data_IF_464317487114
#
_entry.id   IF_464317487114
#
_cell.length_a   1.000
_cell.length_b   1.000
_cell.length_c   1.000
_cell.angle_alpha   90.00
_cell.angle_beta   90.00
_cell.angle_gamma   90.00
#
_symmetry.space_group_name_H-M   'P 1'
#
loop_
_entity.id
_entity.type
_entity.pdbx_description
1 polymer ?
#
# COMPACT_ATOMS: atom_id res chain seq x y z
N UNK A 1 -18.95 7.13 6.65
CA UNK A 1 -18.42 6.40 8.33
C UNK A 1 -17.49 7.91 8.30
N UNK A 2 -17.29 8.33 9.66
CA UNK A 2 -16.26 8.93 9.88
C UNK A 2 -14.57 8.56 9.80
N UNK A 3 -14.58 7.45 9.35
CA UNK A 3 -12.77 7.47 8.67
C UNK A 3 -12.42 7.25 7.13
N UNK A 4 -13.82 7.64 6.83
CA UNK A 4 -13.57 7.69 4.98
C UNK A 4 -12.93 9.25 4.74
N UNK A 5 -13.74 10.08 5.88
CA UNK A 5 -13.50 11.95 5.65
C UNK A 5 -12.40 12.18 5.44
N UNK A 6 -11.33 11.95 6.08
CA UNK A 6 -9.92 12.34 6.58
C UNK A 6 -9.35 11.29 5.05
N UNK A 7 -9.62 9.97 4.49
CA UNK A 7 -8.82 9.29 3.95
C UNK A 7 -9.53 10.27 2.35
N UNK A 8 -10.44 10.52 1.99
CA UNK A 8 -11.21 11.13 0.76
C UNK A 8 -10.31 12.75 1.02
N UNK A 9 -9.97 13.41 1.92
CA UNK A 9 -9.44 15.03 1.83
C UNK A 9 -7.88 14.10 1.50
N UNK A 10 -7.17 13.10 1.69
CA UNK A 10 -6.42 13.25 1.76
C UNK A 10 -5.82 12.74 0.30
N UNK A 11 -6.27 11.60 -0.05
CA UNK A 11 -6.00 10.22 -1.30
C UNK A 11 -7.21 9.99 -2.45
N UNK A 12 -8.17 11.33 -2.13
CA UNK A 12 -9.24 11.35 -3.39
C UNK A 12 -10.50 10.44 -2.90
N UNK A 13 -11.90 10.35 -3.05
CA UNK A 13 -12.87 9.27 -2.96
C UNK A 13 -13.11 8.60 -4.00
N UNK A 14 -12.82 9.06 -4.88
CA UNK A 14 -12.18 8.20 -6.52
C UNK A 14 -11.21 6.83 -6.24
N UNK A 15 -10.31 6.81 -5.40
CA UNK A 15 -9.37 5.57 -4.59
C UNK A 15 -10.04 5.18 -3.70
N UNK A 16 -11.17 5.17 -2.96
CA UNK A 16 -12.04 4.64 -1.70
C UNK A 16 -13.04 4.08 -2.55
N UNK A 17 -13.74 4.51 -3.65
CA UNK A 17 -14.85 3.54 -4.68
C UNK A 17 -13.77 2.89 -5.42
N UNK A 18 -12.99 3.39 -5.93
CA UNK A 18 -11.99 1.85 -6.78
C UNK A 18 -11.78 0.56 -5.79
N UNK A 19 -11.03 0.85 -4.91
CA UNK A 19 -10.70 -0.12 -4.18
C UNK A 19 -11.52 -0.60 -2.54
N UNK A 20 -12.62 -0.06 -2.99
CA UNK A 20 -14.13 -0.75 -2.58
C UNK A 20 -13.59 -0.83 -0.73
N UNK A 21 -12.74 0.98 -0.28
CA UNK A 21 -12.31 0.67 1.18
C UNK A 21 -13.37 0.44 1.90
N UNK A 22 -14.45 0.72 1.68
CA UNK A 22 -15.60 1.02 2.64
C UNK A 22 -16.78 -0.51 2.36
N UNK A 23 -15.86 -1.36 2.08
CA UNK A 23 -16.41 -2.72 2.67
C UNK A 23 -15.72 -3.15 3.41
N UNK A 24 -13.98 -2.82 3.59
CA UNK A 24 -13.36 -3.46 4.39
C UNK A 24 -13.47 -3.34 5.85
N UNK A 25 -13.08 -4.36 6.90
CA UNK A 25 -13.45 -4.16 8.50
C UNK A 25 -12.86 -2.89 8.83
N UNK A 26 -13.55 -2.28 10.06
CA UNK A 26 -13.45 -1.30 11.03
C UNK A 26 -11.92 -1.46 10.84
N UNK A 27 -11.27 -2.05 11.43
CA UNK A 27 -9.65 -2.49 11.87
C UNK A 27 -8.69 -1.88 10.85
N UNK A 28 -9.12 -2.31 9.16
CA UNK A 28 -8.35 -1.96 8.36
C UNK A 28 -8.72 -0.38 7.87
N UNK A 29 -10.12 0.14 8.19
CA UNK A 29 -10.19 1.53 8.26
C UNK A 29 -9.10 2.77 8.96
N UNK A 30 -9.92 1.97 10.27
CA UNK A 30 -8.53 2.88 11.04
C UNK A 30 -7.26 2.86 10.38
N UNK A 31 -6.36 1.70 10.40
CA UNK A 31 -5.06 2.13 10.05
C UNK A 31 -5.22 2.85 8.57
N UNK A 32 -6.00 2.49 7.55
CA UNK A 32 -5.98 3.10 6.45
C UNK A 32 -6.24 4.81 6.57
N UNK A 33 -7.06 5.16 7.33
CA UNK A 33 -6.71 6.48 8.20
C UNK A 33 -5.81 6.90 8.93
N UNK A 34 -5.51 6.17 9.46
CA UNK A 34 -3.79 6.99 10.10
C UNK A 34 -2.61 7.19 9.04
N UNK A 35 -2.63 5.77 8.36
CA UNK A 35 -1.47 5.96 7.11
C UNK A 35 -1.57 7.01 6.03
N UNK A 36 -3.02 7.30 5.60
CA UNK A 36 -3.64 8.70 4.90
C UNK A 36 -3.03 9.68 5.76
N UNK A 37 -3.17 9.88 6.92
CA UNK A 37 -3.03 11.11 7.55
C UNK A 37 -1.30 10.90 8.17
N UNK A 38 -0.47 9.99 7.85
CA UNK A 38 1.13 10.09 7.94
C UNK A 38 1.55 10.48 6.31
N UNK A 39 1.06 9.88 5.64
CA UNK A 39 1.20 9.63 3.97
C UNK A 39 0.08 10.61 3.24
N UNK A 40 0.01 12.14 2.90
CA UNK A 40 -1.64 12.01 2.70
C UNK A 40 -1.16 12.39 1.42
N UNK A 41 0.33 12.48 0.51
CA UNK A 41 0.32 12.81 -1.10
C UNK A 41 0.26 11.06 -1.32
N UNK A 42 -0.73 10.98 -1.77
CA UNK A 42 -1.16 9.77 -2.76
C UNK A 42 0.12 9.36 -4.17
N UNK A 43 0.75 9.88 -4.15
CA UNK A 43 1.98 10.19 -5.49
C UNK A 43 2.80 9.54 -4.44
N UNK A 44 3.83 9.72 -3.34
CA UNK A 44 4.22 9.37 -2.29
C UNK A 44 4.11 8.08 -1.45
N UNK A 45 2.46 8.34 -1.08
CA UNK A 45 2.04 6.65 -0.85
C UNK A 45 1.89 5.47 -1.81
N UNK A 46 1.81 6.01 -3.34
CA UNK A 46 1.80 5.19 -3.69
C UNK A 46 2.81 4.25 -4.26
N UNK A 47 4.30 4.81 -4.63
CA UNK A 47 5.97 5.11 -4.34
C UNK A 47 6.03 3.68 -3.22
N UNK A 48 5.70 4.00 -2.11
CA UNK A 48 6.03 3.39 -0.82
C UNK A 48 5.20 2.32 -0.77
N UNK A 49 3.61 2.49 -0.86
CA UNK A 49 2.71 1.11 -0.93
C UNK A 49 2.88 -0.35 -2.14
N UNK A 50 3.53 0.71 -3.57
CA UNK A 50 4.20 -0.38 -4.09
C UNK A 50 5.59 -1.41 -3.83
N UNK A 51 6.51 -0.88 -3.01
CA UNK A 51 7.54 -1.56 -2.18
C UNK A 51 6.83 -2.41 -1.83
N UNK A 52 6.17 -2.21 -0.82
CA UNK A 52 5.47 -3.08 0.45
C UNK A 52 4.93 -4.09 -0.66
N UNK A 53 4.06 -3.78 -1.16
CA UNK A 53 3.30 -5.26 -1.89
C UNK A 53 4.05 -6.24 -2.86
N UNK A 54 5.07 -5.52 -3.39
CA UNK A 54 6.14 -6.12 -3.97
C UNK A 54 7.26 -6.65 -3.06
N UNK A 55 7.45 -6.35 -1.87
CA UNK A 55 8.20 -7.11 -1.05
C UNK A 55 7.11 -8.12 -0.65
N UNK A 56 5.88 -8.02 -0.27
CA UNK A 56 5.10 -8.98 0.38
C UNK A 56 5.14 -10.05 -0.57
N UNK A 57 5.02 -9.84 -2.01
CA UNK A 57 5.04 -11.14 -3.03
C UNK A 57 6.13 -11.51 -3.32
N UNK A 58 7.17 -10.99 -2.60
CA UNK A 58 8.41 -11.59 -2.68
C UNK A 58 8.98 -12.38 -1.95
N UNK A 59 8.37 -12.17 -0.49
CA UNK A 59 8.49 -13.53 0.63
C UNK A 59 8.23 -14.71 0.34
N UNK A 60 9.40 -15.03 0.67
CA UNK A 60 9.40 -16.86 0.47
C UNK A 60 7.82 -17.70 1.61
N UNK A 61 7.21 -18.36 0.85
CA UNK A 61 5.89 -19.21 1.86
C UNK A 61 4.40 -18.08 1.84
N UNK A 62 4.50 -16.97 1.13
CA UNK A 62 3.40 -16.32 0.99
C UNK A 62 2.68 -16.87 -0.07
N UNK A 63 1.48 -16.90 -0.27
CA UNK A 63 0.49 -17.13 -1.22
C UNK A 63 0.40 -15.36 -2.27
N UNK A 64 0.70 -16.02 -3.57
CA UNK A 64 -0.01 -14.90 -4.03
C UNK A 64 -1.05 -13.96 -3.95
N UNK A 65 -1.04 -12.31 -4.29
CA UNK A 65 -1.76 -11.27 -4.50
C UNK A 65 -3.12 -12.30 -4.50
N UNK A 66 -4.06 -12.29 -3.76
CA UNK A 66 -5.37 -13.17 -4.06
C UNK A 66 -5.95 -11.58 -5.05
N UNK A 67 -6.92 -12.03 -6.01
CA UNK A 67 -8.30 -11.36 -7.00
C UNK A 67 -8.36 -10.60 -6.13
N UNK A 68 -8.25 -9.47 -6.16
CA UNK A 68 -9.26 -8.43 -5.23
C UNK A 68 -8.74 -7.29 -6.06
N UNK A 69 -9.81 -5.97 -6.48
CA UNK A 69 -9.73 -5.14 -6.72
C UNK A 69 -8.80 -4.06 -5.65
N UNK A 70 -8.94 -4.25 -4.47
CA UNK A 70 -7.47 -4.02 -3.92
C UNK A 70 -6.48 -4.46 -3.35
N UNK A 71 -5.35 -4.02 -3.74
CA UNK A 71 -3.94 -5.16 -4.14
C UNK A 71 -3.43 -4.12 -1.99
N UNK A 72 -4.03 -3.47 -1.52
CA UNK A 72 -3.37 -3.37 -0.41
C UNK A 72 -4.07 -3.97 0.65
N UNK A 73 -3.07 -4.97 1.54
CA UNK A 73 -3.44 -5.43 2.76
C UNK A 73 -3.11 -4.30 3.80
N UNK A 74 -3.70 -4.78 5.08
CA UNK A 74 -3.92 -4.60 6.33
C UNK A 74 -1.93 -3.96 6.79
N UNK A 75 -0.87 -5.42 6.60
CA UNK A 75 0.61 -4.97 6.96
C UNK A 75 1.34 -3.82 5.94
N UNK A 76 0.37 -3.84 4.83
CA UNK A 76 1.47 -2.43 4.21
C UNK A 76 0.74 -1.39 5.15
N UNK A 77 -0.49 -1.01 5.02
CA UNK A 77 -0.73 -0.02 5.89
C UNK A 77 -0.31 0.11 7.21
N UNK A 78 -0.33 -1.02 7.78
CA UNK A 78 0.79 -0.65 9.34
C UNK A 78 2.43 -0.29 9.07
N UNK A 79 2.79 -0.68 7.96
CA UNK A 79 3.90 -0.62 7.37
C UNK A 79 4.01 1.47 6.92
N UNK A 80 3.09 1.45 6.17
CA UNK A 80 3.07 2.51 5.54
C UNK A 80 3.36 3.96 6.23
N UNK A 81 2.19 3.59 7.72
CA UNK A 81 2.21 4.65 8.55
C UNK A 81 3.65 4.84 9.33
N UNK A 82 4.26 3.78 9.04
CA UNK A 82 6.09 4.57 9.58
C UNK A 82 6.74 4.61 9.04
N UNK A 83 6.77 4.52 7.35
CA UNK A 83 7.80 4.69 6.88
C UNK A 83 7.54 6.50 6.50
N UNK A 84 7.72 7.11 7.56
CA UNK A 84 7.12 8.71 7.17
C UNK A 84 8.03 9.44 6.61
N UNK A 85 9.13 9.25 6.16
CA UNK A 85 10.64 10.00 5.00
C UNK A 85 10.56 9.25 3.89
N UNK A 86 11.48 9.75 3.17
CA UNK A 86 11.40 9.00 1.98
C UNK A 86 12.62 8.53 2.06
N UNK A 87 13.68 7.79 3.46
CA UNK A 87 15.24 7.09 3.88
C UNK A 87 14.23 5.78 3.05
N UNK A 88 15.53 5.18 3.28
CA UNK A 88 15.10 3.35 3.23
C UNK A 88 14.53 2.79 4.10
N UNK A 89 13.73 2.13 4.24
CA UNK A 89 12.71 1.55 5.37
C UNK A 89 12.80 0.48 5.17
N UNK A 90 12.77 -0.65 6.91
CA UNK A 90 13.01 -1.93 6.58
C UNK A 90 11.94 -2.11 7.17
N UNK A 91 10.95 -2.88 6.55
CA UNK A 91 9.33 -3.45 6.95
C UNK A 91 9.36 -4.29 8.18
N UNK A 92 8.54 -4.28 8.85
CA UNK A 92 8.18 -4.52 10.30
C UNK A 92 8.35 -6.34 10.10
N UNK A 93 9.05 -6.77 10.82
CA UNK A 93 8.71 -8.57 10.77
C UNK A 93 9.33 -9.18 9.69
N UNK A 94 10.20 -8.33 8.67
CA UNK A 94 10.78 -8.61 7.65
C UNK A 94 12.21 -9.77 8.29
N UNK A 95 11.67 -10.69 8.33
CA UNK A 95 12.91 -11.84 8.64
C UNK A 95 14.06 -11.71 7.69
N UNK A 96 14.31 -10.92 6.32
CA UNK A 96 15.47 -11.04 5.74
C UNK A 96 15.99 -9.78 5.80
N UNK A 97 15.07 -8.78 6.33
CA UNK A 97 15.95 -6.84 6.79
C UNK A 97 15.78 -5.97 5.46
N UNK A 98 15.34 -6.83 4.01
CA UNK A 98 15.19 -5.96 2.98
C UNK A 98 15.23 -5.00 3.39
N UNK A 99 15.83 -3.63 2.89
CA UNK A 99 15.85 -2.53 2.46
C UNK A 99 14.68 -2.33 1.59
N UNK A 100 13.88 -1.66 1.96
CA UNK A 100 12.63 -1.13 0.94
C UNK A 100 13.48 1.02 0.26
N UNK A 101 13.73 1.17 -0.83
CA UNK A 101 13.99 2.53 -1.17
C UNK A 101 12.70 3.27 -1.56
N UNK A 102 12.29 4.53 -1.50
CA UNK A 102 11.64 5.47 -1.97
C UNK A 102 12.10 5.69 -3.50
N UNK A 103 11.36 4.92 -4.18
CA UNK A 103 12.23 4.62 -6.33
C UNK A 103 10.24 4.43 -6.19
N UNK A 104 10.13 4.55 -7.77
CA UNK A 104 9.51 4.62 -8.52
C UNK A 104 9.78 2.98 -9.22
N UNK A 105 8.17 1.74 -8.99
CA UNK A 105 8.60 0.91 -9.71
C UNK A 105 8.24 1.13 -11.19
N UNK A 106 9.07 0.35 -11.94
CA UNK A 106 8.57 0.08 -13.19
C UNK A 106 8.09 -1.39 -13.72
N UNK A 107 7.47 -1.29 -14.86
CA UNK A 107 7.39 -2.98 -15.36
C UNK A 107 8.36 -4.09 -15.18
N UNK A 108 9.97 -3.46 -15.47
CA UNK A 108 11.32 -4.79 -15.56
C UNK A 108 11.42 -4.45 -13.93
N UNK A 109 10.63 -3.89 -12.90
CA UNK A 109 10.96 -3.84 -11.62
C UNK A 109 9.69 -5.12 -10.56
N UNK A 110 8.93 -5.29 -11.31
CA UNK A 110 7.62 -6.69 -11.04
C UNK A 110 8.00 -7.94 -11.85
N UNK A 111 7.41 -9.24 -11.36
CA UNK A 111 7.27 -10.35 -12.04
C UNK A 111 5.75 -10.12 -13.19
N UNK A 112 6.18 -10.19 -14.07
CA UNK A 112 5.68 -10.41 -15.45
C UNK A 112 4.09 -10.78 -15.14
N UNK A 113 3.40 -11.54 -14.27
CA UNK A 113 2.16 -11.79 -14.03
C UNK A 113 1.30 -10.38 -13.18
N UNK A 114 1.88 -9.53 -13.02
CA UNK A 114 1.39 -8.62 -12.28
C UNK A 114 1.39 -6.79 -13.19
N UNK A 115 0.48 -6.00 -13.38
CA UNK A 115 1.00 -5.08 -13.77
C UNK A 115 1.02 -3.33 -12.81
N UNK A 116 0.21 -2.51 -13.38
CA UNK A 116 -0.07 -1.56 -12.36
C UNK A 116 -1.45 -1.23 -12.85
N UNK A 117 -2.60 -0.81 -11.76
CA UNK A 117 -4.12 -0.07 -12.00
C UNK A 117 -3.98 1.46 -12.68
N UNK A 118 -4.88 1.89 -12.73
CA UNK A 118 -5.06 3.34 -13.19
C UNK A 118 -4.85 4.26 -12.12
N UNK A 119 -4.48 3.83 -10.75
CA UNK A 119 -3.95 5.03 -10.21
C UNK A 119 -2.56 4.58 -9.96
N UNK A 120 -1.97 3.59 -10.26
CA UNK A 120 -0.61 3.51 -9.95
C UNK A 120 0.09 2.11 -9.01
N UNK A 121 -0.81 1.26 -8.51
CA UNK A 121 -0.68 0.08 -7.45
C UNK A 121 -0.31 -1.05 -8.17
N UNK A 122 0.84 -1.95 -7.80
CA UNK A 122 0.84 -2.88 -8.38
C UNK A 122 -0.32 -3.72 -7.83
N UNK A 123 -0.77 -4.75 -9.12
CA UNK A 123 -2.43 -5.71 -9.32
C UNK A 123 -1.98 -6.88 -10.09
#
# INVERSE_FOLDING_TARGET
>A
LPCFRKISSAWGEEKIQHYQWAFAGEKYCKVLRTASSQVPNWAEASIKLNQLILRRIQMRGRQPLKPSINPISLIDLENLKRWRDQNPYIKMNDRERVSLHYRRLTLNDIPDIYGFDKYGLVV
#
